data_IF_920801597832
#
_entry.id   IF_920801597832
#
_cell.length_a   1.000
_cell.length_b   1.000
_cell.length_c   1.000
_cell.angle_alpha   90.00
_cell.angle_beta   90.00
_cell.angle_gamma   90.00
#
_symmetry.space_group_name_H-M   'P 1'
#
loop_
_entity.id
_entity.type
_entity.pdbx_description
1 polymer ?
#
# COMPACT_ATOMS: atom_id res chain seq x y z
N UNK A 1 33.82 18.74 -28.66
CA UNK A 1 33.18 19.61 -27.88
C UNK A 1 32.19 19.69 -26.96
N UNK A 2 32.91 19.99 -26.20
CA UNK A 2 32.24 19.77 -24.20
C UNK A 2 31.93 21.06 -23.73
N UNK A 3 30.63 21.53 -23.74
CA UNK A 3 29.61 22.48 -23.31
C UNK A 3 30.41 22.37 -21.78
N UNK A 4 31.14 23.29 -20.95
CA UNK A 4 31.73 23.43 -19.53
C UNK A 4 31.00 24.71 -19.00
N UNK A 5 30.43 24.81 -18.08
CA UNK A 5 30.04 25.79 -17.43
C UNK A 5 30.71 25.65 -15.80
N UNK A 6 31.39 27.14 -15.71
CA UNK A 6 31.72 27.08 -14.30
C UNK A 6 31.58 28.34 -13.71
N UNK A 7 30.45 28.49 -12.99
CA UNK A 7 29.67 29.77 -12.58
C UNK A 7 29.38 29.76 -11.06
N UNK A 8 31.02 30.20 -10.24
CA UNK A 8 31.16 29.47 -8.50
C UNK A 8 29.73 30.71 -7.79
N UNK A 9 29.06 31.28 -8.65
CA UNK A 9 28.17 32.86 -8.16
C UNK A 9 26.77 31.56 -7.39
N UNK A 10 26.74 31.69 -6.68
CA UNK A 10 25.47 31.13 -5.72
C UNK A 10 23.78 31.96 -6.54
N UNK A 11 24.20 33.19 -7.04
CA UNK A 11 23.15 34.19 -7.57
C UNK A 11 22.55 34.04 -8.86
N UNK A 12 23.87 33.81 -9.72
CA UNK A 12 23.89 33.93 -11.11
C UNK A 12 23.47 32.14 -11.96
N UNK A 13 23.24 32.17 -12.74
CA UNK A 13 22.43 30.89 -13.89
C UNK A 13 23.36 30.93 -15.12
N UNK A 14 23.83 29.87 -15.29
CA UNK A 14 24.99 29.39 -16.70
C UNK A 14 23.40 29.25 -17.53
N UNK A 15 23.03 29.82 -18.44
CA UNK A 15 21.89 29.68 -19.34
C UNK A 15 22.51 29.05 -20.61
N UNK A 16 21.88 28.06 -20.71
CA UNK A 16 22.09 26.82 -21.92
C UNK A 16 20.63 26.85 -22.30
N UNK A 17 20.40 27.22 -23.90
CA UNK A 17 18.62 27.73 -24.19
C UNK A 17 18.90 27.69 -26.09
N UNK A 18 17.91 26.61 -26.05
CA UNK A 18 17.45 26.67 -27.86
C UNK A 18 18.98 25.97 -28.86
N UNK A 19 19.57 25.36 -28.19
CA UNK A 19 20.62 24.66 -29.07
C UNK A 19 20.20 23.24 -29.08
N UNK A 20 21.19 23.08 -30.68
CA UNK A 20 21.14 21.60 -31.19
C UNK A 20 22.64 20.96 -30.76
N UNK A 21 22.54 19.92 -30.19
CA UNK A 21 24.00 19.49 -29.36
C UNK A 21 23.86 18.18 -30.22
N UNK A 22 24.84 17.64 -31.46
CA UNK A 22 24.78 16.67 -31.89
C UNK A 22 26.09 15.90 -31.50
N UNK A 23 26.45 14.71 -31.05
CA UNK A 23 27.81 14.39 -30.32
C UNK A 23 27.87 13.01 -31.15
N UNK A 24 28.54 12.13 -32.08
CA UNK A 24 29.24 11.28 -32.03
C UNK A 24 30.26 10.98 -31.72
N UNK A 25 30.53 9.40 -31.58
CA UNK A 25 32.17 8.60 -31.07
C UNK A 25 31.98 7.05 -31.79
N UNK A 26 32.66 7.27 -32.44
CA UNK A 26 33.40 5.54 -32.69
C UNK A 26 34.80 4.75 -32.23
N UNK A 27 34.82 5.64 -31.24
CA UNK A 27 35.80 5.21 -30.58
C UNK A 27 34.97 5.19 -28.68
N UNK A 28 35.88 3.89 -27.77
CA UNK A 28 35.49 3.83 -26.65
C UNK A 28 36.00 4.86 -25.89
N UNK A 29 35.28 5.71 -25.36
CA UNK A 29 35.64 7.07 -24.25
C UNK A 29 35.49 6.86 -23.59
N UNK A 30 35.59 6.32 -22.29
CA UNK A 30 35.22 6.60 -20.73
C UNK A 30 34.93 7.88 -20.40
N UNK A 31 33.41 8.09 -20.31
CA UNK A 31 32.65 9.28 -19.98
C UNK A 31 33.02 10.12 -21.02
N UNK A 32 32.71 9.65 -22.03
CA UNK A 32 32.16 11.40 -23.28
C UNK A 32 31.28 11.65 -22.66
N UNK A 33 31.46 12.88 -22.48
CA UNK A 33 30.25 14.04 -22.37
C UNK A 33 30.12 15.43 -23.29
N UNK A 34 28.75 15.31 -24.07
CA UNK A 34 28.45 16.34 -24.83
C UNK A 34 28.83 17.79 -23.93
N UNK A 35 27.70 17.60 -22.82
CA UNK A 35 27.56 18.75 -21.68
C UNK A 35 28.09 18.37 -20.35
N UNK A 36 29.36 19.16 -19.83
CA UNK A 36 29.73 18.60 -18.59
C UNK A 36 29.93 19.85 -17.69
N UNK A 37 28.39 19.58 -16.46
CA UNK A 37 28.60 21.16 -15.86
C UNK A 37 28.84 20.60 -14.32
N UNK A 38 30.51 20.91 -13.95
CA UNK A 38 30.95 20.56 -13.02
C UNK A 38 30.64 21.85 -11.80
N UNK A 39 30.46 23.27 -11.67
CA UNK A 39 29.97 23.86 -11.29
C UNK A 39 28.86 25.13 -11.62
N UNK A 40 28.03 25.73 -10.62
CA UNK A 40 27.42 26.46 -10.41
C UNK A 40 26.00 26.36 -10.95
N UNK A 41 24.81 27.37 -10.70
CA UNK A 41 23.19 27.17 -11.14
C UNK A 41 23.65 26.63 -12.40
N UNK A 42 22.85 26.39 -12.96
CA UNK A 42 22.25 25.78 -14.83
C UNK A 42 21.11 26.31 -14.68
N UNK A 43 20.85 27.01 -16.17
CA UNK A 43 19.12 26.52 -16.58
C UNK A 43 19.47 25.93 -18.12
N UNK A 44 19.01 25.03 -18.47
CA UNK A 44 19.00 24.26 -19.40
C UNK A 44 17.98 24.08 -19.67
N UNK A 45 17.57 25.09 -21.30
CA UNK A 45 16.24 25.11 -21.86
C UNK A 45 15.95 24.52 -23.32
N UNK A 46 14.76 23.96 -23.52
CA UNK A 46 14.34 23.33 -24.87
C UNK A 46 15.59 23.56 -25.84
N UNK A 47 16.42 22.80 -25.35
CA UNK A 47 17.93 21.79 -26.36
C UNK A 47 17.28 20.72 -26.56
N UNK A 48 18.28 20.21 -28.17
CA UNK A 48 18.02 19.08 -28.66
C UNK A 48 19.34 18.26 -28.60
N UNK A 49 19.52 17.15 -27.67
CA UNK A 49 20.62 16.86 -28.02
C UNK A 49 20.82 15.42 -28.14
N UNK A 50 21.21 14.92 -29.41
CA UNK A 50 21.81 13.59 -29.71
C UNK A 50 23.22 13.25 -29.90
N UNK A 51 23.14 12.17 -29.03
CA UNK A 51 24.25 11.44 -28.98
C UNK A 51 24.67 9.92 -29.32
N UNK A 52 25.32 9.85 -30.51
CA UNK A 52 25.44 8.65 -31.25
C UNK A 52 26.79 7.66 -30.52
N UNK A 53 26.72 6.60 -30.50
CA UNK A 53 27.74 5.58 -30.37
C UNK A 53 27.78 4.46 -31.35
N UNK A 54 28.52 4.69 -32.25
CA UNK A 54 28.86 3.71 -33.20
C UNK A 54 29.76 2.55 -33.08
N UNK A 55 30.50 2.71 -32.40
CA UNK A 55 31.58 1.21 -32.26
C UNK A 55 32.48 1.81 -30.81
N UNK A 56 31.91 0.54 -30.16
CA UNK A 56 32.95 0.36 -28.53
C UNK A 56 33.84 -0.76 -28.44
N UNK A 57 35.01 -0.92 -27.98
CA UNK A 57 35.71 -2.48 -27.63
C UNK A 57 35.88 -2.18 -26.53
N UNK A 58 35.66 -1.12 -25.79
CA UNK A 58 35.86 -1.29 -24.27
C UNK A 58 35.12 -2.06 -23.30
N UNK A 59 35.19 -2.17 -22.22
CA UNK A 59 34.11 -2.96 -20.97
C UNK A 59 34.35 -1.47 -20.19
N UNK A 60 33.04 -1.00 -20.28
CA UNK A 60 32.37 0.54 -19.40
C UNK A 60 32.47 1.21 -20.14
N UNK A 61 32.41 1.62 -21.46
CA UNK A 61 32.49 2.55 -22.36
C UNK A 61 30.91 2.72 -22.79
N UNK A 62 30.61 3.80 -22.34
CA UNK A 62 29.35 4.23 -22.81
C UNK A 62 29.07 6.07 -22.42
N UNK A 63 28.21 6.41 -23.49
CA UNK A 63 27.35 7.75 -23.61
C UNK A 63 27.16 8.87 -22.35
N UNK A 64 27.89 9.48 -22.05
CA UNK A 64 27.32 10.50 -20.64
C UNK A 64 26.80 11.97 -21.45
N UNK A 65 25.11 12.03 -21.81
CA UNK A 65 24.87 12.48 -22.75
C UNK A 65 25.08 14.14 -22.15
N UNK A 66 24.43 14.24 -21.12
CA UNK A 66 24.60 15.46 -19.96
C UNK A 66 24.79 14.78 -18.26
N UNK A 67 25.97 15.35 -17.94
CA UNK A 67 26.86 15.12 -17.07
C UNK A 67 26.41 16.35 -15.77
N UNK A 68 25.99 16.38 -14.67
CA UNK A 68 26.04 17.36 -13.59
C UNK A 68 26.64 17.08 -12.07
N UNK A 69 27.91 17.51 -11.68
CA UNK A 69 28.57 17.10 -10.57
C UNK A 69 28.74 18.76 -10.28
N UNK A 70 27.68 18.52 -9.22
CA UNK A 70 27.45 19.89 -8.41
C UNK A 70 27.70 19.80 -6.89
N UNK A 71 27.90 20.64 -6.29
CA UNK A 71 28.00 20.78 -4.86
C UNK A 71 27.05 22.60 -4.46
N UNK A 72 25.86 22.34 -3.85
CA UNK A 72 25.18 22.93 -3.17
C UNK A 72 24.61 24.22 -4.48
N UNK A 73 23.96 23.96 -5.42
CA UNK A 73 23.61 24.33 -6.73
C UNK A 73 22.16 23.64 -7.04
N UNK A 74 21.87 24.90 -8.00
CA UNK A 74 20.17 24.54 -8.43
C UNK A 74 20.61 23.97 -9.93
N UNK A 75 20.34 23.07 -10.37
CA UNK A 75 19.73 22.79 -11.82
C UNK A 75 18.59 22.61 -12.41
N UNK A 76 17.89 23.65 -13.35
CA UNK A 76 16.94 23.58 -14.33
C UNK A 76 16.66 23.22 -15.57
N UNK A 77 16.18 21.00 -15.72
CA UNK A 77 16.19 20.85 -16.73
C UNK A 77 14.79 20.70 -17.87
N UNK A 78 14.55 21.90 -18.40
CA UNK A 78 12.78 22.04 -18.98
C UNK A 78 13.11 22.29 -20.43
N UNK A 79 12.14 21.14 -20.86
CA UNK A 79 11.16 21.14 -22.12
C UNK A 79 12.58 20.89 -23.10
N UNK A 80 13.25 19.92 -22.80
CA UNK A 80 14.35 19.86 -23.55
C UNK A 80 14.31 18.57 -24.29
N UNK A 81 14.69 17.75 -25.54
CA UNK A 81 14.87 16.91 -26.00
C UNK A 81 16.16 15.91 -26.19
N UNK A 82 16.49 14.52 -25.82
CA UNK A 82 17.15 13.74 -25.81
C UNK A 82 16.97 12.59 -26.32
N UNK A 83 18.17 12.19 -26.97
CA UNK A 83 18.29 11.28 -27.97
C UNK A 83 19.54 10.23 -27.70
N UNK A 84 19.23 8.93 -27.28
CA UNK A 84 20.46 8.05 -26.89
C UNK A 84 20.47 7.17 -28.25
N UNK A 85 21.78 6.85 -28.72
CA UNK A 85 21.72 6.06 -29.72
C UNK A 85 22.89 5.17 -29.54
N UNK A 86 23.18 3.90 -28.92
CA UNK A 86 23.74 3.50 -28.31
C UNK A 86 24.17 1.65 -29.70
N UNK A 87 24.42 1.69 -30.78
CA UNK A 87 24.39 0.53 -31.26
C UNK A 87 25.41 -0.38 -31.67
N UNK A 88 26.17 0.08 -30.18
CA UNK A 88 27.45 -0.60 -30.17
C UNK A 88 27.42 -2.40 -29.69
N UNK A 89 28.05 -3.49 -30.16
CA UNK A 89 27.68 -4.83 -29.92
C UNK A 89 28.32 -5.29 -28.87
N UNK A 90 29.37 -4.60 -28.14
CA UNK A 90 29.85 -4.86 -27.24
C UNK A 90 29.51 -4.98 -25.30
N UNK A 91 30.16 -5.84 -25.14
CA UNK A 91 29.35 -6.27 -23.85
C UNK A 91 29.27 -5.51 -22.43
N UNK A 92 29.59 -4.44 -22.10
CA UNK A 92 29.18 -3.65 -21.29
C UNK A 92 29.16 -2.28 -21.61
N UNK A 93 28.55 -1.73 -22.47
CA UNK A 93 28.20 0.06 -22.10
C UNK A 93 27.23 0.57 -21.24
N UNK A 94 27.57 1.82 -20.79
CA UNK A 94 26.83 2.76 -19.90
C UNK A 94 26.06 3.83 -20.40
N UNK A 95 24.81 4.10 -21.17
CA UNK A 95 24.30 5.32 -21.68
C UNK A 95 23.92 6.01 -20.62
N UNK A 96 24.06 7.12 -20.62
CA UNK A 96 23.48 7.88 -19.17
C UNK A 96 22.58 9.28 -20.14
N UNK A 97 21.47 9.56 -20.00
CA UNK A 97 20.68 11.11 -20.33
C UNK A 97 21.48 12.26 -19.36
N UNK A 98 20.67 11.98 -18.40
CA UNK A 98 21.47 12.97 -17.28
C UNK A 98 22.24 12.01 -16.06
N UNK A 99 24.03 12.37 -15.68
CA UNK A 99 24.38 12.14 -14.50
C UNK A 99 24.02 12.99 -13.69
N UNK A 100 23.41 13.04 -12.42
CA UNK A 100 23.34 14.13 -11.54
C UNK A 100 23.76 13.77 -9.98
N UNK A 101 24.92 13.97 -10.19
CA UNK A 101 25.91 13.84 -9.05
C UNK A 101 26.34 15.00 -7.62
N UNK A 102 26.18 15.47 -6.27
CA UNK A 102 26.12 16.48 -5.88
C UNK A 102 25.62 16.11 -4.43
N UNK A 103 25.88 17.21 -3.62
CA UNK A 103 25.48 16.77 -2.13
C UNK A 103 24.33 17.53 -1.61
N UNK A 104 23.93 17.18 -0.06
CA UNK A 104 22.82 17.63 0.22
C UNK A 104 21.53 18.84 -0.04
N UNK A 105 22.46 19.57 -0.25
CA UNK A 105 22.05 21.04 -0.91
C UNK A 105 21.97 20.65 -2.19
N UNK A 106 22.23 20.25 -3.32
CA UNK A 106 22.02 20.16 -4.61
C UNK A 106 20.46 20.13 -4.75
N UNK A 107 19.77 20.98 -5.60
CA UNK A 107 18.89 20.37 -6.13
C UNK A 107 18.43 20.80 -7.69
N UNK A 108 17.60 19.98 -8.08
CA UNK A 108 17.61 19.67 -9.53
C UNK A 108 15.95 19.64 -9.93
N UNK A 109 15.30 20.38 -10.70
CA UNK A 109 14.21 21.14 -11.39
C UNK A 109 13.94 19.78 -12.91
N UNK A 110 13.61 18.65 -12.88
CA UNK A 110 13.53 18.17 -14.31
C UNK A 110 11.72 18.01 -14.89
N UNK A 111 11.82 18.81 -15.78
CA UNK A 111 10.61 19.58 -16.14
C UNK A 111 10.45 19.52 -17.74
N UNK A 112 9.04 18.98 -18.14
CA UNK A 112 8.75 18.48 -18.99
C UNK A 112 9.66 18.02 -20.56
N UNK A 113 10.49 17.28 -20.03
CA UNK A 113 12.10 16.66 -20.79
C UNK A 113 11.30 15.60 -21.99
N UNK A 114 11.76 15.23 -22.62
CA UNK A 114 11.65 14.40 -23.81
C UNK A 114 12.78 13.18 -23.49
N UNK A 115 12.99 12.11 -23.39
CA UNK A 115 14.43 11.71 -23.20
C UNK A 115 14.41 9.71 -24.17
N UNK A 116 14.53 10.10 -25.13
CA UNK A 116 14.46 8.34 -26.01
C UNK A 116 15.79 7.60 -25.85
N UNK A 117 15.89 6.74 -25.54
CA UNK A 117 17.13 5.81 -25.56
C UNK A 117 17.16 5.11 -26.16
N UNK A 118 18.07 4.30 -27.26
CA UNK A 118 18.00 2.95 -27.69
C UNK A 118 19.30 2.47 -27.85
N UNK A 119 19.33 0.99 -27.24
CA UNK A 119 20.42 0.30 -27.38
C UNK A 119 20.25 -1.10 -28.18
N UNK A 120 21.21 -1.36 -29.09
CA UNK A 120 20.66 -2.16 -29.91
C UNK A 120 22.19 -3.54 -29.85
N UNK A 121 21.84 -4.93 -29.26
CA UNK A 121 22.50 -6.21 -30.10
C UNK A 121 24.01 -6.64 -28.78
N UNK A 122 23.97 -6.02 -27.81
CA UNK A 122 24.69 -6.11 -26.31
C UNK A 122 24.13 -6.89 -25.79
N UNK A 123 25.25 -8.17 -24.84
CA UNK A 123 24.89 -8.66 -23.49
C UNK A 123 25.40 -7.31 -22.33
N UNK A 124 24.58 -7.16 -21.34
CA UNK A 124 24.73 -6.56 -20.21
C UNK A 124 24.66 -4.57 -20.49
N UNK A 125 24.43 -4.35 -21.48
CA UNK A 125 24.26 -2.72 -21.47
C UNK A 125 23.57 -1.91 -20.27
N UNK A 126 24.22 -1.10 -20.15
CA UNK A 126 22.95 -0.13 -18.96
C UNK A 126 22.60 0.93 -19.43
N UNK A 127 21.25 1.35 -20.00
CA UNK A 127 21.10 2.52 -20.04
C UNK A 127 20.14 3.12 -19.21
N UNK A 128 20.48 4.48 -19.05
CA UNK A 128 19.48 5.00 -17.88
C UNK A 128 19.15 6.78 -18.35
N UNK A 129 17.63 6.57 -18.15
CA UNK A 129 17.50 8.16 -18.42
C UNK A 129 17.76 9.03 -17.61
N UNK A 130 17.93 8.83 -15.87
CA UNK A 130 18.02 9.90 -15.19
C UNK A 130 18.59 8.95 -14.00
N UNK A 131 19.91 9.70 -13.39
CA UNK A 131 20.78 8.85 -12.51
C UNK A 131 20.61 9.66 -11.48
N UNK A 132 20.07 10.28 -10.47
CA UNK A 132 20.41 10.64 -8.91
C UNK A 132 21.11 10.30 -7.89
N UNK A 133 22.57 10.26 -7.80
CA UNK A 133 23.78 10.16 -6.90
C UNK A 133 23.96 11.07 -5.79
N UNK A 134 22.67 11.61 -5.39
CA UNK A 134 22.94 13.05 -4.45
C UNK A 134 22.44 12.55 -3.06
N UNK A 135 23.13 13.19 -1.83
CA UNK A 135 22.20 13.68 -0.30
C UNK A 135 20.84 14.52 -0.55
N UNK A 136 20.86 15.08 -1.93
CA UNK A 136 19.77 16.50 -2.13
C UNK A 136 18.51 15.85 -2.61
N UNK A 137 17.77 16.95 -2.97
CA UNK A 137 16.05 16.69 -3.33
C UNK A 137 15.91 17.17 -4.91
N UNK A 138 15.33 16.26 -5.40
CA UNK A 138 15.09 16.53 -6.92
C UNK A 138 13.69 16.40 -7.36
N UNK A 139 13.50 17.25 -8.50
CA UNK A 139 12.32 17.21 -8.43
C UNK A 139 11.54 16.61 -10.15
N UNK A 140 11.36 15.62 -10.47
CA UNK A 140 11.13 15.14 -11.91
C UNK A 140 9.56 15.36 -12.11
N UNK A 141 9.08 16.13 -13.06
CA UNK A 141 7.77 16.32 -13.42
C UNK A 141 7.32 16.80 -14.31
N UNK A 142 6.26 15.76 -15.15
CA UNK A 142 5.83 15.79 -16.28
C UNK A 142 6.67 15.47 -17.60
N UNK A 143 7.73 14.64 -17.42
CA UNK A 143 8.45 14.05 -18.46
C UNK A 143 8.00 12.94 -19.13
N UNK A 144 8.19 12.72 -20.73
CA UNK A 144 8.31 11.71 -21.49
C UNK A 144 9.46 10.84 -21.54
N UNK A 145 9.44 9.65 -20.86
CA UNK A 145 10.92 8.82 -20.47
C UNK A 145 10.74 7.59 -21.69
N UNK A 146 11.37 7.11 -22.72
CA UNK A 146 11.16 6.01 -23.43
C UNK A 146 12.55 5.71 -23.96
N UNK A 147 12.90 4.25 -22.67
CA UNK A 147 14.69 3.75 -23.28
C UNK A 147 13.96 2.21 -23.33
N UNK A 148 14.77 1.74 -24.54
CA UNK A 148 14.65 0.64 -25.03
C UNK A 148 16.20 -0.18 -24.93
N UNK A 149 15.93 -1.58 -24.74
CA UNK A 149 16.68 -2.24 -25.09
C UNK A 149 16.63 -3.55 -25.60
N UNK A 150 16.94 -3.99 -26.71
CA UNK A 150 16.77 -4.69 -27.45
C UNK A 150 17.39 -6.00 -26.98
N UNK A 151 18.49 -5.81 -26.29
CA UNK A 151 19.04 -7.37 -25.69
C UNK A 151 19.00 -7.63 -24.44
N UNK A 152 19.49 -8.30 -23.66
CA UNK A 152 19.51 -8.54 -22.38
C UNK A 152 20.26 -7.66 -21.39
N UNK A 153 20.51 -6.46 -21.91
CA UNK A 153 20.77 -5.23 -21.10
C UNK A 153 19.87 -5.03 -20.24
N UNK A 154 20.48 -4.17 -18.76
CA UNK A 154 19.69 -3.38 -18.22
C UNK A 154 19.34 -1.65 -18.36
N UNK A 155 18.13 -1.76 -18.95
CA UNK A 155 17.46 -0.35 -18.81
C UNK A 155 16.79 -0.01 -17.49
N UNK A 156 17.19 1.42 -16.92
CA UNK A 156 16.61 1.87 -15.75
C UNK A 156 15.91 3.65 -16.49
N UNK A 157 14.59 3.66 -16.68
CA UNK A 157 14.20 4.98 -16.50
C UNK A 157 14.78 5.70 -15.48
N UNK A 158 14.64 5.56 -14.25
CA UNK A 158 15.35 6.19 -13.41
C UNK A 158 16.16 5.39 -12.01
N UNK A 159 16.99 5.73 -11.83
CA UNK A 159 17.90 5.49 -10.95
C UNK A 159 18.04 6.46 -9.66
N UNK A 160 17.54 5.75 -8.54
CA UNK A 160 18.11 6.94 -7.09
C UNK A 160 18.05 6.64 -6.43
N UNK A 161 19.66 7.16 -5.95
CA UNK A 161 20.92 6.77 -5.03
C UNK A 161 20.66 7.04 -3.55
N UNK A 162 21.31 6.52 -2.73
CA UNK A 162 21.42 6.66 -0.99
C UNK A 162 21.49 8.17 -0.72
N UNK A 163 20.50 8.27 0.27
CA UNK A 163 20.53 9.50 0.59
C UNK A 163 19.31 10.80 0.06
N UNK A 164 19.06 10.76 -1.46
CA UNK A 164 17.92 11.47 -2.05
C UNK A 164 17.16 11.45 -2.03
N UNK A 165 15.99 12.34 -1.88
CA UNK A 165 14.62 12.69 -1.80
C UNK A 165 14.28 13.41 -2.94
N UNK A 166 13.28 12.15 -3.92
CA UNK A 166 12.98 12.26 -5.42
C UNK A 166 11.35 12.45 -5.45
N UNK A 167 10.68 13.77 -5.78
CA UNK A 167 9.55 13.88 -5.65
C UNK A 167 9.43 13.67 -7.48
N UNK A 168 8.06 12.91 -7.58
CA UNK A 168 8.46 12.28 -9.39
C UNK A 168 7.05 12.52 -9.80
N UNK A 169 6.10 13.19 -10.63
CA UNK A 169 4.97 14.00 -10.71
C UNK A 169 4.14 13.90 -11.99
N UNK A 170 3.08 13.29 -12.22
CA UNK A 170 2.81 13.26 -14.06
C UNK A 170 3.72 12.68 -15.34
N UNK A 171 4.94 12.03 -14.72
CA UNK A 171 5.66 11.31 -15.50
C UNK A 171 5.14 10.26 -16.83
N UNK A 172 5.24 10.24 -18.09
CA UNK A 172 4.95 8.88 -18.25
C UNK A 172 6.26 8.41 -19.04
N UNK A 173 6.74 7.12 -18.24
CA UNK A 173 7.77 6.06 -18.37
C UNK A 173 7.27 5.10 -19.16
N UNK A 174 8.20 4.60 -19.60
CA UNK A 174 8.69 3.66 -21.20
C UNK A 174 9.70 2.58 -20.47
N UNK A 175 10.07 1.67 -20.70
CA UNK A 175 11.78 1.42 -20.49
C UNK A 175 11.22 -0.12 -20.65
N UNK A 176 11.33 -0.66 -21.94
CA UNK A 176 11.65 -2.36 -22.57
C UNK A 176 12.74 -2.88 -22.76
N UNK A 177 13.15 -3.82 -22.05
CA UNK A 177 14.25 -4.96 -22.11
C UNK A 177 13.45 -6.36 -22.64
N UNK A 178 14.62 -7.05 -23.10
CA UNK A 178 14.46 -8.57 -23.17
C UNK A 178 14.69 -9.59 -21.78
N UNK A 179 15.14 -8.70 -21.01
CA UNK A 179 15.29 -9.38 -19.40
C UNK A 179 14.98 -8.33 -18.31
N UNK A 180 15.16 -9.17 -17.47
CA UNK A 180 15.06 -9.21 -15.83
C UNK A 180 15.67 -7.73 -15.03
N UNK A 181 15.29 -6.52 -15.48
CA UNK A 181 15.82 -5.05 -14.85
C UNK A 181 14.48 -4.18 -14.69
N UNK A 182 14.83 -2.92 -14.22
CA UNK A 182 13.54 -1.98 -13.38
C UNK A 182 13.37 -0.93 -14.11
N UNK A 183 12.81 -0.64 -14.32
CA UNK A 183 12.28 0.70 -15.14
C UNK A 183 12.63 1.75 -14.02
N UNK A 184 12.28 1.13 -12.84
CA UNK A 184 12.94 2.06 -11.38
C UNK A 184 13.56 1.73 -10.35
N UNK A 185 14.67 2.20 -10.41
CA UNK A 185 15.78 1.41 -9.27
C UNK A 185 15.77 2.68 -8.21
N UNK A 186 15.72 2.11 -6.87
CA UNK A 186 15.50 2.90 -6.06
C UNK A 186 16.90 1.98 -4.89
N UNK A 187 17.56 2.91 -4.60
CA UNK A 187 18.62 2.10 -3.67
C UNK A 187 19.17 2.90 -2.53
N UNK A 188 19.49 2.21 -1.19
CA UNK A 188 20.31 2.79 0.02
C UNK A 188 18.86 3.26 1.01
N UNK A 189 18.88 4.57 1.51
CA UNK A 189 17.71 5.13 1.96
C UNK A 189 17.30 6.14 1.26
N UNK A 190 16.96 6.30 -0.15
CA UNK A 190 16.46 6.78 -0.87
C UNK A 190 15.12 7.12 -0.38
N UNK A 191 14.04 8.45 -0.77
CA UNK A 191 13.29 8.86 -0.26
C UNK A 191 12.44 9.01 -1.57
N UNK A 192 11.27 8.18 -2.11
CA UNK A 192 10.74 8.66 -3.85
C UNK A 192 9.29 8.94 -2.78
N UNK A 193 9.02 9.96 -3.66
CA UNK A 193 7.43 10.01 -3.49
C UNK A 193 6.60 10.18 -4.82
N UNK A 194 6.35 9.50 -5.31
CA UNK A 194 5.82 8.93 -6.96
C UNK A 194 3.71 9.32 -7.04
N UNK A 195 3.48 10.59 -7.57
CA UNK A 195 2.39 10.49 -7.99
C UNK A 195 1.92 10.65 -9.07
N UNK A 196 0.79 10.32 -9.74
CA UNK A 196 0.29 10.39 -11.30
C UNK A 196 1.17 10.25 -12.28
N UNK A 197 2.13 9.17 -12.31
CA UNK A 197 3.18 8.93 -13.34
C UNK A 197 2.35 7.67 -13.72
N UNK A 198 2.32 7.31 -15.07
CA UNK A 198 2.55 6.00 -15.64
C UNK A 198 3.89 5.43 -16.16
N UNK A 199 3.66 4.21 -15.51
CA UNK A 199 5.24 3.45 -15.50
C UNK A 199 4.90 2.39 -16.61
N UNK A 200 5.15 1.58 -17.34
CA UNK A 200 5.01 0.53 -18.51
C UNK A 200 6.55 -0.13 -18.71
N UNK A 201 6.20 -1.27 -18.31
CA UNK A 201 7.93 -2.22 -18.24
C UNK A 201 7.82 -3.12 -17.06
N UNK A 202 8.56 -4.12 -17.63
CA UNK A 202 9.34 -5.04 -16.25
C UNK A 202 9.63 -4.76 -14.73
N UNK A 203 8.99 -4.77 -13.99
CA UNK A 203 9.43 -4.39 -12.91
C UNK A 203 10.69 -5.34 -12.27
N UNK A 204 11.65 -4.69 -11.44
CA UNK A 204 12.80 -5.54 -10.82
C UNK A 204 12.61 -4.68 -9.49
N UNK A 205 12.14 -4.96 -8.57
CA UNK A 205 11.90 -4.78 -7.33
C UNK A 205 13.15 -4.75 -6.18
N UNK A 206 14.80 -4.87 -6.15
CA UNK A 206 15.54 -5.18 -4.99
C UNK A 206 15.11 -4.89 -3.69
N UNK A 207 14.94 -5.89 -2.98
CA UNK A 207 14.34 -5.77 -1.23
C UNK A 207 15.12 -4.67 -0.74
N UNK A 208 13.98 -4.29 -0.01
CA UNK A 208 14.15 -3.11 0.85
C UNK A 208 13.75 -1.87 0.63
N UNK A 209 13.31 -1.32 -0.41
CA UNK A 209 12.77 -0.29 -1.13
C UNK A 209 11.25 0.42 -0.95
N UNK A 210 10.80 1.18 0.04
CA UNK A 210 9.64 1.15 0.14
C UNK A 210 9.18 2.37 -1.36
N UNK A 211 8.46 1.82 -1.70
CA UNK A 211 8.13 2.86 -3.15
C UNK A 211 6.47 2.42 -2.86
N UNK A 212 6.49 4.08 -2.22
CA UNK A 212 4.69 4.40 -1.91
C UNK A 212 3.84 5.02 -3.03
N UNK A 213 3.83 3.73 -4.38
CA UNK A 213 2.36 4.32 -5.52
C UNK A 213 1.31 4.95 -5.05
N UNK A 214 0.98 6.39 -4.92
CA UNK A 214 0.29 6.48 -3.89
C UNK A 214 -1.30 6.79 -4.05
N UNK A 215 -1.01 6.31 -5.91
CA UNK A 215 -2.52 6.05 -6.82
C UNK A 215 -2.01 4.83 -8.08
N UNK A 216 -3.11 3.92 -7.85
CA UNK A 216 -2.98 3.25 -8.96
C UNK A 216 -4.26 3.47 -9.90
N UNK A 217 -4.40 4.31 -11.06
CA UNK A 217 -5.63 4.66 -11.42
C UNK A 217 -5.84 3.71 -12.39
N UNK A 218 -7.35 2.99 -12.71
CA UNK A 218 -7.31 2.38 -13.82
C UNK A 218 -8.09 3.45 -14.74
N UNK A 219 -7.63 3.82 -16.18
CA UNK A 219 -7.97 4.67 -16.74
C UNK A 219 -9.29 4.76 -17.33
N UNK A 220 -10.05 4.08 -16.95
CA UNK A 220 -11.79 3.29 -17.17
C UNK A 220 -12.26 2.72 -15.80
N UNK A 221 -13.43 3.21 -15.97
CA UNK A 221 -14.38 2.69 -14.39
C UNK A 221 -14.27 0.91 -14.90
N UNK A 222 -13.98 0.25 -16.08
CA UNK A 222 -14.25 -0.78 -16.70
C UNK A 222 -13.25 -1.81 -16.56
N UNK A 223 -12.16 -1.21 -16.15
CA UNK A 223 -10.80 -2.29 -16.25
C UNK A 223 -10.91 -2.77 -14.70
N UNK A 224 -10.35 -4.14 -14.43
CA UNK A 224 -10.39 -4.55 -12.38
C UNK A 224 -8.59 -3.98 -12.77
N UNK A 225 -8.66 -3.17 -11.61
CA UNK A 225 -7.11 -2.78 -10.97
C UNK A 225 -6.70 -3.93 -10.69
N UNK A 226 -5.80 -5.11 -11.60
CA UNK A 226 -5.41 -6.44 -10.78
C UNK A 226 -4.00 -5.99 -10.09
N UNK A 227 -3.62 -5.60 -8.65
CA UNK A 227 -2.06 -5.56 -8.10
C UNK A 227 -2.03 -7.10 -7.95
N UNK A 228 -1.02 -7.33 -8.87
CA UNK A 228 -0.31 -9.03 -8.80
C UNK A 228 0.85 -8.64 -7.98
N UNK A 229 1.16 -9.30 -6.98
CA UNK A 229 1.57 -9.58 -5.76
C UNK A 229 2.34 -10.79 -5.99
N UNK A 230 3.79 -10.82 -5.95
CA UNK A 230 4.46 -12.46 -6.53
C UNK A 230 5.49 -12.54 -5.48
N UNK A 231 5.24 -13.16 -4.32
CA UNK A 231 5.94 -13.56 -3.16
C UNK A 231 6.37 -15.07 -3.34
N UNK A 232 7.62 -15.69 -3.64
CA UNK A 232 7.72 -16.86 -3.23
C UNK A 232 7.81 -17.82 -2.32
N UNK A 233 7.53 -17.42 -1.54
CA UNK A 233 7.61 -17.79 0.33
C UNK A 233 7.17 -16.67 1.07
N UNK A 234 5.70 -16.45 1.15
CA UNK A 234 5.19 -15.69 2.42
C UNK A 234 5.84 -15.83 3.65
N UNK A 235 5.99 -15.21 4.31
CA UNK A 235 6.29 -15.26 5.74
C UNK A 235 5.27 -14.62 6.76
N UNK A 236 5.47 -15.01 7.76
CA UNK A 236 4.26 -14.26 8.61
C UNK A 236 4.63 -13.17 9.28
N UNK A 237 5.60 -12.03 8.78
CA UNK A 237 6.11 -10.93 9.08
C UNK A 237 5.25 -10.14 7.56
N UNK A 238 5.31 -10.55 6.41
CA UNK A 238 4.78 -10.38 5.61
C UNK A 238 3.79 -9.65 5.33
N UNK A 239 3.72 -8.00 5.09
CA UNK A 239 2.76 -7.76 4.81
C UNK A 239 2.37 -7.22 3.71
N UNK A 240 1.09 -7.83 2.89
CA UNK A 240 0.54 -7.27 1.24
C UNK A 240 -0.56 -6.24 0.83
N UNK A 241 -1.54 -5.89 2.00
CA UNK A 241 -2.01 -4.71 2.29
C UNK A 241 -2.46 -4.46 3.73
N UNK A 242 -1.79 -3.51 3.83
CA UNK A 242 -2.27 -2.67 5.25
C UNK A 242 -3.60 -2.25 4.88
N UNK A 243 -4.51 -2.33 5.51
CA UNK A 243 -5.71 -1.21 6.05
C UNK A 243 -5.11 -0.34 7.47
N UNK A 244 -4.78 0.74 7.26
CA UNK A 244 -4.87 2.01 7.78
C UNK A 244 -5.99 2.93 8.46
N UNK A 245 -5.87 3.20 9.59
CA UNK A 245 -6.65 4.54 10.53
C UNK A 245 -5.87 5.79 10.08
N UNK A 246 -6.00 7.06 10.87
CA UNK A 246 -5.02 8.41 10.71
C UNK A 246 -3.84 8.11 11.51
N UNK A 247 -4.20 6.81 13.13
CA UNK A 247 -3.29 6.75 13.91
C UNK A 247 -2.54 5.58 14.32
N UNK A 248 -3.08 4.34 13.43
CA UNK A 248 -2.68 3.00 13.25
C UNK A 248 -3.23 1.96 12.32
N UNK A 249 -2.81 0.76 12.28
CA UNK A 249 -2.78 -0.03 11.51
C UNK A 249 -3.95 -0.83 12.02
N UNK A 250 -5.21 -1.03 10.70
CA UNK A 250 -6.62 -1.75 11.68
C UNK A 250 -6.93 -2.86 11.17
N UNK A 251 -6.16 -3.49 10.17
CA UNK A 251 -6.10 -5.08 9.39
C UNK A 251 -5.35 -4.85 8.44
N UNK A 252 -4.88 -6.29 7.77
CA UNK A 252 -3.92 -6.32 6.85
C UNK A 252 -4.03 -7.73 5.73
N UNK A 253 -3.68 -7.76 4.97
CA UNK A 253 -4.04 -9.13 3.87
C UNK A 253 -1.87 -9.58 4.64
N UNK A 254 -1.47 -10.63 4.89
CA UNK A 254 -0.30 -11.11 5.25
C UNK A 254 -0.35 -12.42 4.97
N UNK A 255 1.30 -12.48 4.72
CA UNK A 255 1.35 -14.09 4.76
C UNK A 255 1.07 -14.62 6.31
N UNK A 256 0.80 -15.85 6.09
CA UNK A 256 0.78 -16.67 7.45
C UNK A 256 2.11 -17.41 7.59
N UNK A 257 3.13 -17.14 6.98
CA UNK A 257 4.03 -18.07 6.92
C UNK A 257 4.72 -19.83 6.94
N UNK A 258 2.93 -19.86 5.56
CA UNK A 258 2.57 -21.10 5.14
C UNK A 258 3.21 -21.46 3.97
N UNK A 259 3.63 -21.87 3.06
CA UNK A 259 3.72 -21.68 0.84
C UNK A 259 2.03 -22.01 0.90
N UNK A 260 1.77 -20.50 0.41
CA UNK A 260 0.74 -20.68 -0.76
C UNK A 260 -0.70 -20.20 0.36
N UNK A 261 -0.40 -20.04 1.41
CA UNK A 261 -1.22 -19.69 2.32
C UNK A 261 -1.78 -18.09 2.58
N UNK A 262 -2.39 -17.16 2.21
CA UNK A 262 -2.29 -15.45 2.63
C UNK A 262 -3.18 -15.68 3.51
N UNK A 263 -2.87 -15.25 5.10
CA UNK A 263 -3.69 -14.73 6.05
C UNK A 263 -4.79 -13.28 5.71
N UNK A 264 -5.97 -13.69 5.76
CA UNK A 264 -6.51 -12.39 6.45
C UNK A 264 -6.86 -12.60 7.63
N UNK A 265 -6.29 -11.87 8.41
CA UNK A 265 -6.59 -11.92 9.88
C UNK A 265 -7.23 -12.23 10.47
N UNK A 266 -7.70 -13.12 11.72
CA UNK A 266 -8.75 -13.54 12.27
C UNK A 266 -10.29 -13.64 11.98
N UNK A 267 -11.03 -13.76 11.58
CA UNK A 267 -12.01 -13.39 10.29
C UNK A 267 -13.21 -13.59 11.93
N UNK A 268 -13.65 -12.73 12.91
CA UNK A 268 -14.91 -12.91 13.58
C UNK A 268 -15.86 -12.40 12.20
N UNK A 269 -16.41 -13.17 11.60
CA UNK A 269 -17.76 -12.87 10.72
C UNK A 269 -18.91 -12.40 12.30
N UNK A 270 -19.16 -11.09 11.69
CA UNK A 270 -20.51 -10.56 12.22
C UNK A 270 -21.15 -9.26 11.18
N UNK A 271 -22.29 -9.22 11.84
CA UNK A 271 -23.46 -8.77 10.80
C UNK A 271 -23.90 -7.29 11.78
N UNK A 272 -24.55 -6.11 11.29
CA UNK A 272 -25.47 -5.61 11.71
C UNK A 272 -26.71 -5.93 11.79
N UNK A 273 -27.73 -6.20 12.83
CA UNK A 273 -28.63 -6.58 12.57
C UNK A 273 -29.49 -5.20 13.50
N UNK A 274 -31.09 -5.24 13.67
CA UNK A 274 -32.00 -5.15 13.92
C UNK A 274 -32.15 -5.88 14.86
N UNK A 275 -32.75 -5.37 16.45
CA UNK A 275 -33.27 -6.28 17.20
C UNK A 275 -34.36 -5.69 17.78
N UNK A 276 -35.49 -6.76 17.65
CA UNK A 276 -36.68 -6.64 17.88
C UNK A 276 -36.81 -6.69 19.65
N UNK A 277 -36.68 -5.99 20.11
CA UNK A 277 -36.89 -6.17 22.40
C UNK A 277 -37.97 -5.74 22.11
N UNK A 278 -38.51 -6.66 23.19
CA UNK A 278 -39.86 -6.53 24.12
C UNK A 278 -39.78 -5.31 25.05
N UNK A 279 -40.71 -4.73 25.86
CA UNK A 279 -40.00 -3.29 26.44
C UNK A 279 -39.20 -3.75 27.77
N UNK A 280 -39.82 -4.46 28.61
CA UNK A 280 -39.30 -5.61 29.75
C UNK A 280 -37.72 -6.73 29.34
N UNK A 281 -37.56 -6.73 28.24
CA UNK A 281 -36.20 -7.62 27.71
C UNK A 281 -34.70 -6.57 27.59
N UNK A 282 -33.78 -7.38 28.86
CA UNK A 282 -32.65 -6.40 28.90
C UNK A 282 -31.93 -7.24 27.82
N UNK A 283 -30.70 -6.19 27.35
CA UNK A 283 -30.13 -6.88 26.29
C UNK A 283 -28.65 -7.23 26.84
N UNK A 284 -27.90 -8.06 26.76
CA UNK A 284 -26.64 -8.81 27.30
C UNK A 284 -25.98 -8.88 26.08
N UNK A 285 -24.42 -8.30 26.21
CA UNK A 285 -23.28 -8.96 25.01
C UNK A 285 -23.25 -10.55 25.77
N UNK A 286 -23.59 -11.58 24.54
CA UNK A 286 -23.30 -12.53 24.72
C UNK A 286 -24.18 -13.50 24.51
N UNK A 287 -25.79 -12.52 24.88
CA UNK A 287 -26.42 -13.57 24.14
C UNK A 287 -27.52 -13.78 22.89
N UNK A 288 -27.65 -15.07 22.63
CA UNK A 288 -28.35 -15.80 21.84
C UNK A 288 -29.45 -14.71 20.70
N UNK A 289 -29.23 -14.64 19.20
CA UNK A 289 -30.06 -13.53 18.74
C UNK A 289 -30.63 -14.92 17.52
N UNK A 290 -32.11 -15.05 17.60
CA UNK A 290 -32.42 -15.63 16.43
C UNK A 290 -33.22 -14.74 15.76
N UNK A 291 -33.11 -15.09 14.17
CA UNK A 291 -34.06 -14.36 13.04
C UNK A 291 -35.41 -14.28 12.72
N UNK A 292 -35.87 -13.29 12.62
CA UNK A 292 -37.69 -13.04 12.82
C UNK A 292 -38.37 -13.87 11.48
N UNK A 293 -37.08 -14.06 10.29
CA UNK A 293 -37.76 -14.03 8.80
C UNK A 293 -37.83 -12.90 8.45
N UNK A 294 -37.86 -11.47 9.35
CA UNK A 294 -38.17 -10.21 8.28
C UNK A 294 -36.67 -9.80 8.33
N UNK A 295 -37.00 -8.21 7.47
CA UNK A 295 -35.83 -7.99 6.65
C UNK A 295 -35.96 -6.34 7.73
N UNK A 296 -35.14 -5.64 7.99
CA UNK A 296 -35.09 -4.39 8.42
C UNK A 296 -35.76 -3.29 7.33
N UNK A 297 -36.92 -2.68 7.88
CA UNK A 297 -37.63 -1.79 7.01
C UNK A 297 -36.78 -1.01 5.89
N UNK A 298 -36.70 -0.85 4.41
CA UNK A 298 -35.80 -0.22 3.64
C UNK A 298 -34.68 -0.81 3.91
N UNK A 299 -34.14 -1.90 4.31
CA UNK A 299 -33.04 -2.65 4.21
C UNK A 299 -33.20 -3.84 2.81
N UNK A 300 -32.13 -3.67 2.34
CA UNK A 300 -32.18 -5.50 0.98
C UNK A 300 -31.50 -6.85 1.74
N UNK A 301 -30.50 -6.33 2.94
CA UNK A 301 -30.00 -7.44 3.17
C UNK A 301 -29.88 -7.50 4.83
N UNK A 302 -30.22 -6.78 5.38
CA UNK A 302 -29.96 -6.55 6.74
C UNK A 302 -31.51 -7.31 7.37
N UNK A 303 -31.42 -8.47 8.25
CA UNK A 303 -31.71 -9.42 9.19
C UNK A 303 -32.66 -8.91 10.61
N UNK A 304 -33.73 -9.04 10.36
CA UNK A 304 -34.04 -8.68 12.02
C UNK A 304 -34.21 -9.45 13.01
N UNK A 305 -33.62 -9.99 13.99
CA UNK A 305 -33.35 -10.28 15.25
C UNK A 305 -34.06 -9.98 16.17
N UNK A 306 -34.33 -11.35 17.10
CA UNK A 306 -34.68 -10.86 18.65
C UNK A 306 -34.16 -11.89 19.39
N UNK A 307 -33.90 -11.78 21.10
CA UNK A 307 -33.71 -12.66 21.59
C UNK A 307 -34.04 -14.03 21.22
N UNK A 308 -33.18 -14.92 21.21
CA UNK A 308 -33.44 -16.38 21.19
C UNK A 308 -34.16 -17.02 22.11
N UNK A 309 -35.87 -17.14 21.82
CA UNK A 309 -36.60 -18.16 22.90
C UNK A 309 -36.87 -19.43 22.56
N UNK A 310 -36.10 -20.49 22.03
CA UNK A 310 -36.50 -21.77 21.22
C UNK A 310 -35.24 -22.45 21.85
N UNK A 311 -35.36 -23.26 22.58
CA UNK A 311 -34.55 -24.40 22.59
C UNK A 311 -34.00 -25.27 21.85
N UNK A 312 -32.79 -25.32 21.53
CA UNK A 312 -31.68 -25.78 20.12
C UNK A 312 -32.42 -25.10 18.72
N UNK A 313 -32.51 -24.11 18.80
CA UNK A 313 -33.48 -22.92 17.93
C UNK A 313 -32.38 -23.49 16.17
N UNK A 314 -32.88 -23.86 15.35
CA UNK A 314 -32.49 -23.98 13.85
C UNK A 314 -32.40 -22.58 13.29
N UNK A 315 -32.51 -21.56 13.91
CA UNK A 315 -33.10 -20.35 13.09
C UNK A 315 -31.69 -18.80 14.43
N UNK A 316 -30.90 -19.48 14.59
CA UNK A 316 -29.84 -18.39 15.23
C UNK A 316 -29.49 -17.98 14.26
N UNK A 317 -29.41 -16.29 14.45
CA UNK A 317 -28.47 -16.02 13.75
C UNK A 317 -27.26 -15.09 14.19
N UNK A 318 -27.18 -15.69 15.36
CA UNK A 318 -25.53 -14.85 15.75
C UNK A 318 -25.73 -14.67 18.00
N UNK A 319 -24.38 -13.93 18.14
CA UNK A 319 -24.70 -13.74 19.46
C UNK A 319 -24.09 -12.64 19.66
N UNK A 320 -25.57 -11.24 20.00
CA UNK A 320 -25.35 -10.20 20.47
C UNK A 320 -23.46 -9.94 21.31
N UNK A 321 -22.90 -8.63 20.19
CA UNK A 321 -21.63 -8.18 20.39
C UNK A 321 -21.96 -7.17 20.84
N UNK A 322 -22.74 -5.96 21.25
CA UNK A 322 -23.05 -4.89 21.52
C UNK A 322 -23.43 -3.94 20.82
N UNK A 323 -23.38 -2.82 21.02
CA UNK A 323 -23.98 -1.89 20.10
C UNK A 323 -22.55 -1.34 19.58
N UNK A 324 -22.62 -0.03 18.98
CA UNK A 324 -21.21 0.81 18.38
C UNK A 324 -20.47 1.01 19.43
N UNK A 325 -21.25 1.91 20.51
CA UNK A 325 -20.65 2.17 21.62
C UNK A 325 -20.21 1.30 22.63
N UNK A 326 -21.22 0.06 23.10
CA UNK A 326 -20.37 -0.83 23.99
C UNK A 326 -18.98 -1.31 23.39
N UNK A 327 -19.18 -1.65 21.85
CA UNK A 327 -17.44 -2.25 21.49
C UNK A 327 -16.64 -0.96 21.63
N UNK A 328 -17.03 0.04 22.05
CA UNK A 328 -16.01 0.95 21.93
C UNK A 328 -15.19 0.97 23.59
N UNK A 329 -16.19 0.47 24.30
CA UNK A 329 -15.42 -0.14 25.88
C UNK A 329 -15.10 -1.12 26.68
N UNK A 330 -15.20 -2.08 25.44
CA UNK A 330 -14.01 -3.55 25.60
C UNK A 330 -12.69 -3.25 25.56
N UNK A 331 -12.14 -2.39 26.68
CA UNK A 331 -11.03 -2.06 26.38
C UNK A 331 -10.11 -3.44 27.09
N UNK A 332 -9.56 -3.74 26.18
CA UNK A 332 -8.28 -4.66 26.33
C UNK A 332 -7.38 -4.04 27.02
N UNK A 333 -6.71 -4.33 27.78
CA UNK A 333 -5.58 -3.41 28.48
C UNK A 333 -4.25 -3.16 27.73
N UNK A 334 -4.58 -2.25 27.13
CA UNK A 334 -3.26 -1.91 25.83
C UNK A 334 -2.47 -1.09 26.90
N UNK A 335 -1.32 -0.98 27.68
CA UNK A 335 -0.53 -0.18 28.56
C UNK A 335 -0.49 1.12 28.03
N UNK A 336 -0.40 2.03 29.15
CA UNK A 336 -0.10 3.27 29.15
C UNK A 336 -1.09 4.10 28.29
N UNK A 337 -1.50 5.12 29.31
CA UNK A 337 -2.46 6.11 28.17
C UNK A 337 -1.24 7.43 27.34
N UNK A 338 -1.72 7.45 26.15
CA UNK A 338 -1.21 8.71 25.75
C UNK A 338 -0.86 10.36 26.05
N UNK A 339 -0.02 11.13 26.19
CA UNK A 339 0.00 12.18 26.50
C UNK A 339 -0.71 13.12 26.83
N UNK A 340 -1.28 14.18 27.28
CA UNK A 340 -1.87 15.36 27.39
C UNK A 340 -2.07 16.22 26.01
N UNK A 341 -0.69 16.33 25.39
CA UNK A 341 -0.82 17.17 24.53
C UNK A 341 -1.27 16.28 22.76
N UNK A 342 -1.39 14.88 22.91
CA UNK A 342 -1.97 14.55 21.70
C UNK A 342 -3.49 14.74 21.63
N UNK A 343 -4.20 14.58 22.76
CA UNK A 343 -5.99 14.78 23.15
C UNK A 343 -5.76 16.36 22.40
N UNK A 344 -5.27 17.35 22.91
CA UNK A 344 -5.21 18.17 22.49
C UNK A 344 -5.67 18.59 20.77
N UNK A 345 -4.52 18.15 19.88
CA UNK A 345 -4.42 17.79 18.83
C UNK A 345 -5.32 17.63 18.17
N UNK A 346 -5.64 16.03 18.34
CA UNK A 346 -7.18 15.50 17.78
C UNK A 346 -8.36 16.32 17.73
N UNK A 347 -8.25 16.96 19.26
CA UNK A 347 -9.98 17.95 19.53
C UNK A 347 -9.80 19.09 18.06
N UNK A 348 -8.84 19.49 18.03
CA UNK A 348 -8.74 20.74 16.66
C UNK A 348 -9.00 20.20 15.31
N UNK A 349 -8.10 18.92 15.13
CA UNK A 349 -8.88 18.44 13.88
C UNK A 349 -10.02 18.09 13.32
N UNK A 350 -11.19 17.87 14.25
CA UNK A 350 -12.64 17.71 13.89
C UNK A 350 -13.16 18.47 13.50
N UNK A 351 -12.98 19.91 13.50
CA UNK A 351 -13.78 20.83 13.27
C UNK A 351 -13.51 21.18 11.72
N UNK A 352 -13.11 20.23 10.88
CA UNK A 352 -13.04 20.70 9.51
C UNK A 352 -13.19 19.63 8.39
N UNK A 353 -14.10 18.70 8.41
CA UNK A 353 -14.86 18.15 7.52
C UNK A 353 -16.17 18.26 7.36
N UNK A 354 -16.73 18.50 6.32
CA UNK A 354 -18.14 17.74 5.77
C UNK A 354 -17.96 16.86 5.33
N UNK A 355 -17.90 15.49 5.33
CA UNK A 355 -18.31 14.04 4.63
C UNK A 355 -19.59 14.08 4.19
N UNK A 356 -19.76 13.68 3.20
CA UNK A 356 -21.24 13.50 2.61
C UNK A 356 -22.04 12.31 3.75
N UNK A 357 -22.39 12.90 4.21
CA UNK A 357 -23.49 12.37 5.45
C UNK A 357 -24.22 11.67 4.68
N UNK A 358 -25.08 10.32 5.23
CA UNK A 358 -26.17 9.60 5.20
C UNK A 358 -26.91 10.56 5.58
N UNK A 359 -28.43 10.66 5.02
CA UNK A 359 -29.68 11.98 5.41
C UNK A 359 -29.47 11.93 6.88
N UNK A 360 -28.86 12.61 8.02
CA UNK A 360 -29.07 12.34 9.50
C UNK A 360 -30.57 12.32 9.95
N UNK A 361 -31.74 12.89 9.03
CA UNK A 361 -33.12 12.26 9.25
C UNK A 361 -33.06 10.38 9.52
N UNK A 362 -32.45 9.56 8.67
CA UNK A 362 -32.62 8.07 8.98
C UNK A 362 -31.99 7.40 10.75
N UNK A 363 -31.13 8.36 11.38
CA UNK A 363 -30.49 7.93 12.51
C UNK A 363 -30.93 8.63 13.29
N UNK A 364 -32.10 9.82 13.57
CA UNK A 364 -32.59 9.82 14.53
C UNK A 364 -33.84 9.57 15.08
N UNK A 365 -34.43 8.96 14.46
CA UNK A 365 -35.57 7.83 15.39
C UNK A 365 -35.17 6.45 15.14
N UNK A 366 -34.89 6.10 16.15
CA UNK A 366 -35.54 4.70 17.24
C UNK A 366 -34.78 3.36 16.28
N UNK A 367 -33.93 3.06 15.10
CA UNK A 367 -33.44 1.98 14.86
C UNK A 367 -32.06 1.41 15.60
N UNK A 368 -31.53 1.80 16.83
CA UNK A 368 -30.52 0.88 17.55
C UNK A 368 -30.17 -0.26 16.70
N UNK A 369 -29.32 0.18 15.77
CA UNK A 369 -28.37 -1.16 15.21
C UNK A 369 -27.18 -1.56 15.90
N UNK A 370 -27.30 -2.75 16.15
CA UNK A 370 -26.73 -4.04 17.19
C UNK A 370 -25.64 -4.66 15.94
N UNK A 371 -24.36 -5.11 16.52
CA UNK A 371 -23.52 -5.90 16.31
C UNK A 371 -23.94 -7.64 16.77
N UNK A 372 -24.25 -8.31 15.48
CA UNK A 372 -23.85 -9.82 15.98
C UNK A 372 -23.34 -10.39 15.15
N UNK A 373 -22.22 -11.34 15.93
CA UNK A 373 -21.21 -12.61 16.13
C UNK A 373 -21.84 -13.70 15.67
N UNK A 374 -21.12 -14.06 14.56
CA UNK A 374 -21.86 -15.47 13.76
C UNK A 374 -20.41 -16.64 13.94
N UNK A 375 -19.40 -15.91 12.81
CA UNK A 375 -18.36 -17.12 12.89
C UNK A 375 -17.16 -16.56 13.35
N UNK A 376 -16.48 -17.96 14.13
CA UNK A 376 -14.54 -17.35 14.32
C UNK A 376 -14.62 -17.29 15.63
N UNK A 377 -13.57 -16.95 16.25
CA UNK A 377 -13.73 -16.32 17.81
C UNK A 377 -14.25 -15.55 18.61
N UNK A 378 -14.99 -15.68 19.39
CA UNK A 378 -16.12 -15.13 20.22
C UNK A 378 -16.40 -15.79 21.39
N UNK A 379 -17.16 -14.92 22.15
CA UNK A 379 -17.85 -15.20 23.30
C UNK A 379 -19.37 -15.47 23.12
N UNK A 380 -19.77 -15.77 24.57
CA UNK A 380 -21.22 -16.62 24.76
C UNK A 380 -21.32 -16.52 26.21
N UNK A 381 -22.71 -16.37 26.04
CA UNK A 381 -23.65 -16.29 27.68
C UNK A 381 -24.62 -17.36 27.42
N UNK A 382 -23.63 -18.58 28.55
CA UNK A 382 -23.81 -19.92 28.94
C UNK A 382 -24.70 -19.90 30.33
N UNK A 383 -25.82 -20.53 30.51
CA UNK A 383 -26.60 -20.93 31.24
C UNK A 383 -26.24 -22.69 32.07
N UNK A 384 -26.35 -22.81 33.19
CA UNK A 384 -26.50 -24.01 33.95
C UNK A 384 -27.44 -25.32 33.16
N UNK A 385 -28.52 -24.59 32.44
CA UNK A 385 -29.35 -25.54 31.72
C UNK A 385 -28.37 -26.75 30.78
N UNK A 386 -28.56 -27.61 31.00
CA UNK A 386 -27.82 -28.82 30.34
C UNK A 386 -26.97 -29.63 31.02
N UNK A 387 -26.54 -28.72 32.57
CA UNK A 387 -25.21 -29.06 32.90
C UNK A 387 -24.28 -28.62 32.79
N UNK A 388 -22.63 -29.21 33.30
CA UNK A 388 -21.52 -28.29 33.49
C UNK A 388 -21.17 -28.15 31.64
N UNK A 389 -20.02 -27.35 31.95
CA UNK A 389 -19.91 -27.18 30.70
C UNK A 389 -18.39 -27.22 30.76
N UNK A 390 -17.65 -28.42 29.12
CA UNK A 390 -16.28 -28.43 29.27
C UNK A 390 -15.91 -28.19 27.73
N UNK A 391 -14.68 -27.43 27.97
CA UNK A 391 -13.50 -27.45 26.72
C UNK A 391 -13.41 -28.31 25.61
N UNK A 392 -14.36 -28.07 24.38
CA UNK A 392 -14.70 -28.38 23.39
C UNK A 392 -16.37 -28.97 23.27
N UNK A 393 -16.98 -28.86 24.62
CA UNK A 393 -18.38 -29.36 24.29
C UNK A 393 -19.58 -28.33 22.76
N UNK A 394 -20.15 -28.50 22.38
CA UNK A 394 -21.06 -28.21 21.42
C UNK A 394 -21.94 -27.12 22.30
N UNK A 395 -22.41 -25.83 21.81
CA UNK A 395 -23.67 -25.20 22.41
C UNK A 395 -24.71 -24.97 21.94
N UNK A 396 -25.59 -24.72 22.20
CA UNK A 396 -27.29 -24.59 21.63
C UNK A 396 -27.68 -23.98 22.39
N UNK A 397 -29.04 -23.14 21.95
CA UNK A 397 -29.72 -22.36 22.81
C UNK A 397 -30.47 -22.81 23.85
N UNK A 398 -30.35 -22.47 24.77
CA UNK A 398 -30.97 -22.64 26.19
C UNK A 398 -32.88 -21.71 26.38
N UNK A 399 -33.21 -21.22 25.09
CA UNK A 399 -34.38 -20.64 24.91
C UNK A 399 -34.72 -19.96 25.92
N UNK A 400 -33.30 -18.95 26.93
CA UNK A 400 -33.53 -17.67 27.31
C UNK A 400 -32.83 -16.66 26.87
N UNK A 401 -32.25 -16.25 25.57
CA UNK A 401 -31.25 -15.59 25.58
C UNK A 401 -29.52 -16.17 25.52
N UNK A 402 -29.43 -17.37 26.45
CA UNK A 402 -28.38 -17.74 26.45
C UNK A 402 -28.17 -19.26 25.64
N UNK A 403 -26.66 -19.75 25.84
CA UNK A 403 -26.68 -20.97 25.55
C UNK A 403 -26.33 -21.93 26.49
N UNK A 404 -26.77 -23.28 25.68
CA UNK A 404 -26.32 -24.70 27.03
C UNK A 404 -25.33 -25.28 26.32
N UNK A 405 -25.29 -26.41 27.22
CA UNK A 405 -24.38 -28.05 26.74
C UNK A 405 -25.18 -28.27 25.45
N UNK A 406 -24.73 -28.76 24.13
CA UNK A 406 -25.69 -29.36 23.80
C UNK A 406 -25.84 -31.44 24.25
N UNK A 407 -26.16 -31.87 24.17
CA UNK A 407 -27.05 -33.32 24.51
C UNK A 407 -25.63 -34.35 23.82
N UNK A 408 -25.05 -33.90 22.47
CA UNK A 408 -24.54 -34.83 21.64
C UNK A 408 -23.38 -34.01 20.93
N UNK A 409 -22.20 -34.64 20.23
CA UNK A 409 -20.96 -34.13 19.73
C UNK A 409 -21.88 -34.35 18.05
N UNK A 410 -22.36 -33.84 17.34
CA UNK A 410 -22.78 -33.23 15.89
C UNK A 410 -22.93 -32.19 15.67
N UNK A 411 -22.13 -31.47 15.13
CA UNK A 411 -22.79 -30.13 14.31
C UNK A 411 -23.96 -30.48 14.32
N UNK A 412 -24.85 -29.76 14.20
CA UNK A 412 -26.41 -29.76 14.09
C UNK A 412 -26.40 -27.85 13.20
N UNK A 413 -27.62 -27.71 12.91
CA UNK A 413 -28.71 -26.34 12.49
C UNK A 413 -28.44 -25.75 13.56
N UNK A 414 -28.75 -26.13 14.97
CA UNK A 414 -28.77 -25.37 15.84
C UNK A 414 -27.76 -25.27 17.01
N UNK A 415 -26.34 -26.13 16.56
CA UNK A 415 -25.06 -25.48 16.92
C UNK A 415 -25.05 -24.05 16.79
N UNK A 416 -24.51 -23.37 17.94
CA UNK A 416 -24.13 -22.28 18.09
C UNK A 416 -22.12 -22.44 18.22
N UNK A 417 -21.62 -22.83 19.09
CA UNK A 417 -20.49 -22.78 18.68
C UNK A 417 -20.06 -24.18 19.80
N UNK A 418 -18.54 -23.82 19.74
CA UNK A 418 -17.88 -24.89 20.69
C UNK A 418 -17.07 -24.05 22.13
N UNK A 419 -17.42 -24.53 22.78
CA UNK A 419 -16.60 -24.17 24.31
C UNK A 419 -15.11 -23.95 24.12
N UNK A 420 -14.29 -23.04 24.50
CA UNK A 420 -13.18 -23.07 24.91
C UNK A 420 -12.89 -22.40 26.57
N UNK A 421 -13.59 -22.32 26.88
CA UNK A 421 -13.58 -22.44 28.53
C UNK A 421 -14.59 -23.98 29.36
N UNK A 422 -14.24 -24.34 30.27
CA UNK A 422 -15.05 -24.85 30.98
C UNK A 422 -15.77 -23.84 32.10
N UNK A 423 -17.26 -24.17 32.74
CA UNK A 423 -18.18 -23.92 33.60
C UNK A 423 -18.18 -25.23 34.62
N UNK A 424 -18.08 -25.21 35.53
CA UNK A 424 -18.45 -26.00 36.83
C UNK A 424 -19.72 -25.24 37.78
N UNK A 425 -20.79 -25.72 37.40
CA UNK A 425 -21.95 -24.37 37.88
C UNK A 425 -22.13 -24.92 39.54
N UNK A 426 -21.32 -25.91 40.07
CA UNK A 426 -21.35 -26.22 41.13
C UNK A 426 -20.42 -24.82 41.95
N UNK A 427 -19.97 -24.71 41.43
CA UNK A 427 -18.42 -23.62 41.96
C UNK A 427 -19.13 -21.73 41.67
N UNK A 428 -19.98 -21.59 40.23
CA UNK A 428 -20.53 -20.47 39.85
C UNK A 428 -21.43 -19.82 40.94
N UNK A 429 -21.44 -18.67 41.14
CA UNK A 429 -22.32 -17.74 42.06
C UNK A 429 -23.69 -17.55 41.20
N UNK A 430 -23.65 -17.70 40.12
CA UNK A 430 -24.69 -17.04 38.97
C UNK A 430 -25.14 -18.23 38.37
N UNK A 431 -26.34 -18.39 37.74
CA UNK A 431 -27.20 -19.33 36.93
C UNK A 431 -26.55 -19.47 34.96
N UNK A 432 -25.53 -18.56 35.22
CA UNK A 432 -24.80 -18.10 33.78
C UNK A 432 -23.79 -16.89 33.50
N UNK A 433 -22.37 -17.53 32.97
CA UNK A 433 -21.78 -16.77 32.56
C UNK A 433 -20.99 -16.54 30.85
N UNK A 434 -20.11 -15.33 30.87
CA UNK A 434 -19.70 -15.29 29.87
C UNK A 434 -18.51 -16.37 29.57
N UNK A 435 -18.34 -17.11 28.74
CA UNK A 435 -17.21 -17.57 27.91
C UNK A 435 -16.73 -17.68 26.64
N UNK A 436 -15.24 -17.66 26.51
CA UNK A 436 -15.12 -18.02 25.05
C UNK A 436 -15.46 -18.75 24.32
N UNK A 437 -15.81 -18.86 23.16
CA UNK A 437 -15.78 -19.71 21.87
C UNK A 437 -15.28 -19.47 20.89
N UNK A 438 -15.72 -20.68 20.02
CA UNK A 438 -15.74 -20.72 18.66
C UNK A 438 -17.36 -20.64 17.63
N UNK A 439 -17.61 -19.77 17.48
CA UNK A 439 -18.90 -19.74 16.66
C UNK A 439 -19.08 -20.07 15.63
N UNK A 440 -20.27 -20.88 15.26
CA UNK A 440 -20.69 -21.54 14.16
C UNK A 440 -21.73 -21.15 13.81
N UNK A 441 -22.43 -19.51 14.20
CA UNK A 441 -23.95 -19.75 13.71
C UNK A 441 -23.78 -18.31 12.69
N UNK A 442 -24.12 -18.97 11.26
CA UNK A 442 -24.42 -17.70 10.10
C UNK A 442 -25.03 -18.33 9.07
#
# INVERSE_FOLDING_TARGET
NVISAANDSASDYTKIKDCAINWTSSTSLNGAKPVDITDGNTWFQNNIITSTQTNSTSTNSGIQSVVFTLTGHDVYLIDNNFSIDNATTDTAARDLAFNMTGDSNTRFFVFGNTVIGETDGATNHLIKAFEFNTGGTSYVIGNLIDIDSTSTGKTQAMQVGNGTTVYVNGNTIDATTGDSDGEWLVTGTATVIANNNIITGDRKSTVGANVVLNQFVADDNETVMTVVMNKATPDAGDTFIAFNDEDSEIGDISGSGVAGVIAYNTFLGSHYTQIDLLPNETLEVGMVLEMTGQLLENSTHLAQTKICKTIASTKVYGVYGGTKEDVKSIKIKKGKKPSKAIKDKIENARHKKKEDKLPDEILDNEYQIHLSLGVGAGYILVSNANGDIETGDLLESDGNGYAQKQSDTIIKSSTIGKAVESVIWSTEPDTKKLIGVVLYAG
#
